data_IF_338583205171
#
_entry.id   IF_338583205171
#
_cell.length_a   1.000
_cell.length_b   1.000
_cell.length_c   1.000
_cell.angle_alpha   90.00
_cell.angle_beta   90.00
_cell.angle_gamma   90.00
#
_symmetry.space_group_name_H-M   'P 1'
#
loop_
_entity.id
_entity.type
_entity.pdbx_description
1 polymer ?
#
# COMPACT_ATOMS: atom_id res chain seq x y z
N UNK A 1 -4.10 23.22 10.58
CA UNK A 1 -2.80 22.70 10.12
C UNK A 1 -2.61 20.85 9.20
N UNK A 2 -3.16 21.61 8.07
CA UNK A 2 -3.51 20.17 7.19
C UNK A 2 -2.42 19.49 6.91
N UNK A 3 -2.61 17.95 7.60
CA UNK A 3 -1.29 16.86 7.08
C UNK A 3 -1.39 16.57 6.14
N UNK A 4 -0.47 16.91 5.01
CA UNK A 4 -0.56 16.65 3.53
C UNK A 4 0.59 15.47 3.78
N UNK A 5 -0.08 14.29 3.72
CA UNK A 5 0.79 12.39 3.44
C UNK A 5 2.10 13.18 2.32
N UNK A 6 3.02 13.25 2.69
CA UNK A 6 4.38 12.90 1.96
C UNK A 6 3.93 11.84 0.45
N UNK A 7 4.02 12.79 -1.02
CA UNK A 7 3.79 11.52 -1.93
C UNK A 7 4.43 10.43 -2.07
N UNK A 8 3.75 9.25 -1.68
CA UNK A 8 4.05 7.71 -1.47
C UNK A 8 4.49 7.24 -2.21
N UNK A 9 3.23 7.56 -3.40
CA UNK A 9 3.38 6.48 -5.10
C UNK A 9 4.62 6.26 -5.46
N UNK A 10 5.71 6.69 -5.34
CA UNK A 10 7.12 6.00 -5.59
C UNK A 10 7.62 5.09 -5.51
N UNK A 11 6.95 5.03 -3.48
CA UNK A 11 7.26 3.79 -3.37
C UNK A 11 6.41 2.41 -3.23
N UNK A 12 5.09 2.98 -3.61
CA UNK A 12 4.05 1.64 -4.10
C UNK A 12 4.30 1.52 -5.70
N UNK A 13 4.51 2.09 -6.46
CA UNK A 13 5.18 1.33 -7.73
C UNK A 13 6.57 0.57 -7.55
N UNK A 14 7.20 0.99 -6.40
CA UNK A 14 8.64 0.13 -6.34
C UNK A 14 8.21 -1.74 -5.72
N UNK A 15 7.41 -1.34 -4.50
CA UNK A 15 6.17 -2.67 -4.18
C UNK A 15 5.80 -3.55 -5.15
N UNK A 16 5.06 -2.70 -6.05
CA UNK A 16 4.59 -3.81 -7.46
C UNK A 16 5.27 -4.34 -8.06
N UNK A 17 6.12 -3.42 -8.34
CA UNK A 17 7.68 -4.08 -9.27
C UNK A 17 7.77 -5.18 -8.49
N UNK A 18 8.33 -4.76 -7.43
CA UNK A 18 9.12 -6.09 -6.81
C UNK A 18 8.09 -7.39 -6.70
N UNK A 19 6.91 -7.45 -5.85
CA UNK A 19 6.06 -8.46 -5.92
C UNK A 19 5.82 -8.96 -7.58
N UNK A 20 5.60 -8.39 -8.79
CA UNK A 20 5.40 -9.07 -10.19
C UNK A 20 7.13 -9.45 -10.40
N UNK A 21 8.25 -9.51 -10.02
CA UNK A 21 9.57 -10.03 -9.95
C UNK A 21 9.38 -11.31 -8.91
N UNK A 22 8.83 -11.24 -8.05
CA UNK A 22 8.59 -12.15 -6.98
C UNK A 22 7.58 -13.84 -7.36
N UNK A 23 7.04 -12.99 -8.78
CA UNK A 23 6.18 -13.97 -9.57
C UNK A 23 4.72 -13.80 -8.71
N UNK A 24 4.61 -12.77 -7.69
CA UNK A 24 3.34 -12.57 -7.24
C UNK A 24 2.59 -11.93 -8.02
N UNK A 25 2.22 -12.12 -9.66
CA UNK A 25 1.66 -11.23 -10.61
C UNK A 25 0.55 -10.89 -9.94
N UNK A 26 -0.83 -11.68 -9.63
CA UNK A 26 -2.14 -11.66 -9.42
C UNK A 26 -2.03 -10.27 -8.38
N UNK A 27 -1.42 -10.63 -7.20
CA UNK A 27 -1.63 -9.70 -5.96
C UNK A 27 -1.23 -8.73 -6.14
N UNK A 28 -0.14 -8.62 -6.68
CA UNK A 28 0.35 -7.23 -7.79
C UNK A 28 -0.14 -6.50 -8.26
N UNK A 29 -1.40 -7.13 -9.21
CA UNK A 29 -2.15 -6.42 -10.02
C UNK A 29 -3.51 -6.25 -9.25
N UNK A 30 -4.02 -6.80 -8.37
CA UNK A 30 -4.90 -6.27 -7.44
C UNK A 30 -4.59 -5.27 -6.44
N UNK A 31 -3.26 -4.98 -6.08
CA UNK A 31 -2.83 -3.96 -5.39
C UNK A 31 -3.25 -2.69 -5.90
N UNK A 32 -2.68 -2.84 -7.16
CA UNK A 32 -2.30 -2.15 -8.52
C UNK A 32 -3.63 -1.21 -8.79
N UNK A 33 -4.58 -2.31 -9.02
CA UNK A 33 -6.08 -1.86 -9.53
C UNK A 33 -6.55 -1.23 -8.28
N UNK A 34 -6.64 -1.55 -7.08
CA UNK A 34 -7.41 -0.97 -5.89
C UNK A 34 -6.63 0.29 -5.68
N UNK A 35 -5.12 0.21 -5.92
CA UNK A 35 -4.32 1.52 -5.66
C UNK A 35 -4.61 2.94 -6.29
N UNK A 36 -4.96 2.13 -7.42
CA UNK A 36 -4.82 3.43 -8.49
C UNK A 36 -6.37 3.39 -9.12
N UNK A 37 -7.52 2.59 -8.26
CA UNK A 37 -8.64 2.76 -9.17
C UNK A 37 -9.45 4.38 -8.37
N UNK A 38 -9.60 5.31 -8.95
CA UNK A 38 -9.78 6.24 -9.27
C UNK A 38 -11.37 6.64 -8.56
N UNK A 39 -11.44 6.53 -7.07
CA UNK A 39 -12.76 7.30 -6.63
C UNK A 39 -12.24 7.88 -5.18
N UNK A 40 -12.64 9.49 -5.21
CA UNK A 40 -13.35 10.04 -4.28
C UNK A 40 -12.21 10.21 -3.24
N UNK A 41 -12.20 11.48 -3.07
CA UNK A 41 -11.88 12.53 -1.76
C UNK A 41 -10.95 11.78 -0.88
N UNK A 42 -9.65 12.22 -0.88
CA UNK A 42 -8.61 11.78 -0.15
C UNK A 42 -8.41 11.12 1.02
N UNK A 43 -9.49 11.67 2.15
CA UNK A 43 -9.67 10.74 3.47
C UNK A 43 -9.85 9.34 3.27
N UNK A 44 -11.11 8.73 2.45
CA UNK A 44 -11.59 7.44 1.71
C UNK A 44 -10.71 6.69 1.54
N UNK A 45 -9.74 7.30 0.18
CA UNK A 45 -8.47 6.56 -0.53
C UNK A 45 -7.79 5.64 1.05
N UNK A 46 -7.06 6.54 1.69
CA UNK A 46 -5.73 6.67 2.79
C UNK A 46 -6.73 5.49 3.88
N UNK A 47 -7.41 5.38 4.34
CA UNK A 47 -8.63 4.85 3.96
C UNK A 47 -8.32 3.03 3.31
N UNK A 48 -8.88 3.19 2.50
CA UNK A 48 -8.96 2.08 1.58
C UNK A 48 -7.65 1.17 1.38
N UNK A 49 -6.91 2.07 1.14
CA UNK A 49 -4.83 1.98 1.10
C UNK A 49 -4.78 1.45 2.46
N UNK A 50 -5.01 1.52 3.42
CA UNK A 50 -4.79 0.96 4.99
C UNK A 50 -5.38 0.11 4.93
N UNK A 51 -7.09 -0.56 4.59
CA UNK A 51 -7.06 -1.89 5.02
C UNK A 51 -6.83 -2.73 3.43
N UNK A 52 -5.97 -2.27 2.35
CA UNK A 52 -5.79 -3.23 1.51
C UNK A 52 -4.09 -3.74 2.20
N UNK A 53 -3.45 -2.83 2.26
CA UNK A 53 -1.86 -2.76 2.96
C UNK A 53 -2.16 -4.07 4.23
N UNK A 54 -2.82 -3.71 4.99
CA UNK A 54 -3.49 -4.63 6.34
C UNK A 54 -3.91 -6.38 5.52
N UNK A 55 -4.97 -6.49 4.38
CA UNK A 55 -4.81 -7.77 3.97
C UNK A 55 -3.94 -8.75 3.60
N UNK A 56 -3.09 -7.59 2.57
CA UNK A 56 -1.95 -8.16 1.71
C UNK A 56 -1.22 -8.68 3.04
N UNK A 57 -0.66 -8.30 4.07
CA UNK A 57 0.25 -8.37 5.08
C UNK A 57 -0.30 -9.82 5.74
N UNK A 58 -1.54 -9.58 6.29
CA UNK A 58 -2.41 -10.89 6.80
C UNK A 58 -2.52 -11.90 5.62
N UNK A 59 -2.63 -11.74 4.69
CA UNK A 59 -2.83 -12.70 3.84
C UNK A 59 -1.45 -13.21 3.22
N UNK A 60 -0.42 -12.48 3.35
CA UNK A 60 1.14 -13.07 2.66
C UNK A 60 1.82 -13.55 4.11
N UNK A 61 1.57 -13.05 5.19
CA UNK A 61 2.17 -13.71 6.67
C UNK A 61 3.73 -13.77 6.47
N UNK A 62 3.82 -14.87 6.98
CA UNK A 62 5.52 -14.82 6.76
C UNK A 62 6.63 -15.19 5.19
N UNK A 63 5.50 -14.81 4.26
CA UNK A 63 6.19 -15.20 2.93
C UNK A 63 6.26 -13.83 2.14
N UNK A 64 5.68 -12.94 2.84
CA UNK A 64 5.92 -11.36 2.99
C UNK A 64 7.96 -11.17 2.74
N UNK A 65 8.49 -10.89 2.00
CA UNK A 65 9.41 -10.19 1.96
C UNK A 65 9.92 -9.42 2.99
N UNK A 66 10.99 -9.48 3.62
CA UNK A 66 11.26 -7.89 5.08
C UNK A 66 11.32 -6.48 4.54
N UNK A 67 11.74 -6.45 3.36
CA UNK A 67 11.77 -5.38 2.48
C UNK A 67 10.11 -4.33 1.87
N UNK A 68 9.86 -6.02 1.45
CA UNK A 68 8.35 -5.30 1.02
C UNK A 68 7.39 -4.66 2.22
N UNK A 69 7.67 -5.75 3.32
CA UNK A 69 7.11 -5.40 4.81
C UNK A 69 7.36 -4.13 5.26
N UNK A 70 8.63 -3.82 5.34
CA UNK A 70 9.06 -2.58 5.31
C UNK A 70 8.94 -1.18 4.78
N UNK A 71 8.52 -1.25 3.64
CA UNK A 71 7.65 -0.46 2.75
C UNK A 71 6.68 -0.18 3.12
N UNK A 72 5.30 -1.32 3.32
CA UNK A 72 4.43 -1.63 3.49
C UNK A 72 4.13 -0.66 5.38
N UNK A 73 4.70 -1.09 5.75
CA UNK A 73 4.96 -0.72 7.44
C UNK A 73 5.07 0.71 7.34
N UNK A 74 5.69 1.46 6.50
CA UNK A 74 6.20 2.89 6.02
C UNK A 74 4.54 3.25 5.28
N UNK A 75 4.29 3.11 4.76
CA UNK A 75 2.73 3.28 4.18
C UNK A 75 1.84 3.65 5.41
N UNK A 76 1.98 2.44 5.96
CA UNK A 76 0.81 2.39 7.00
C UNK A 76 1.19 4.02 8.28
N UNK A 77 2.31 4.11 8.43
CA UNK A 77 2.60 5.10 9.24
C UNK A 77 2.47 6.27 8.70
N UNK A 78 2.33 6.50 7.16
CA UNK A 78 2.13 8.05 6.76
C UNK A 78 0.23 7.88 6.59
N UNK A 79 -0.11 6.94 6.59
CA UNK A 79 -2.24 6.63 6.28
C UNK A 79 -2.61 7.29 8.27
N UNK A 80 -1.71 6.32 8.53
CA UNK A 80 -2.11 6.72 10.38
C UNK A 80 -1.65 8.44 10.53
N UNK A 81 -1.22 8.68 10.31
CA UNK A 81 -0.97 10.48 9.92
C UNK A 81 -2.29 11.24 9.65
N UNK A 82 -2.89 11.06 8.64
CA UNK A 82 -4.14 11.39 8.35
C UNK A 82 -5.04 10.70 8.54
N UNK A 83 -5.28 9.43 8.76
CA UNK A 83 -6.42 8.69 9.35
C UNK A 83 -5.97 7.76 10.27
N UNK A 84 -6.96 8.43 11.16
CA UNK A 84 -6.87 7.33 12.68
C UNK A 84 -7.92 5.81 12.95
#
# INVERSE_FOLDING_TARGET
>A
MTIQAEDYYPYLKAAIAEAKAAGLDAAATELEDKAFAAYTTSSELLGEHGLAIRQFLDSGGAAVPAGVKANLDRCLAEIRKVWP
#
